data_IF_396817463283
#
_entry.id   IF_396817463283
#
_cell.length_a   1.000
_cell.length_b   1.000
_cell.length_c   1.000
_cell.angle_alpha   90.00
_cell.angle_beta   90.00
_cell.angle_gamma   90.00
#
_symmetry.space_group_name_H-M   'P 1'
#
loop_
_entity.id
_entity.type
_entity.pdbx_description
1 polymer ?
#
# COMPACT_ATOMS: atom_id res chain seq x y z
N UNK A 1 -12.00 43.24 -10.54
CA UNK A 1 -10.88 42.67 -11.66
C UNK A 1 -10.27 41.48 -11.13
N UNK A 2 -10.75 40.76 -9.85
CA UNK A 2 -10.10 39.82 -8.93
C UNK A 2 -11.56 38.26 -9.16
N UNK A 3 -12.61 38.99 -8.83
CA UNK A 3 -13.59 38.04 -9.02
C UNK A 3 -13.68 36.99 -10.60
N UNK A 4 -13.21 37.49 -11.45
CA UNK A 4 -12.78 36.48 -12.63
C UNK A 4 -11.75 35.89 -12.82
N UNK A 5 -11.05 36.00 -11.90
CA UNK A 5 -9.47 34.92 -11.66
C UNK A 5 -9.86 33.89 -10.67
N UNK A 6 -10.82 34.17 -9.75
CA UNK A 6 -11.65 33.47 -8.65
C UNK A 6 -12.70 32.81 -8.97
N UNK A 7 -13.39 33.39 -9.91
CA UNK A 7 -14.47 32.17 -10.50
C UNK A 7 -13.84 31.34 -11.97
N UNK A 8 -12.68 31.69 -12.45
CA UNK A 8 -12.16 30.93 -13.14
C UNK A 8 -11.42 29.79 -12.34
N UNK A 9 -10.96 30.05 -11.04
CA UNK A 9 -10.13 28.94 -10.30
C UNK A 9 -10.93 28.15 -10.17
N UNK A 10 -11.92 28.54 -9.74
CA UNK A 10 -13.33 27.75 -8.58
C UNK A 10 -13.78 26.88 -10.10
N UNK A 11 -13.85 26.74 -11.64
CA UNK A 11 -14.09 26.13 -12.42
C UNK A 11 -13.02 25.00 -13.28
N UNK A 12 -11.56 25.93 -12.75
CA UNK A 12 -10.54 25.23 -13.21
C UNK A 12 -9.88 24.02 -12.76
N UNK A 13 -10.53 23.94 -11.57
CA UNK A 13 -10.36 22.17 -10.41
C UNK A 13 -11.01 21.31 -11.38
N UNK A 14 -12.40 21.64 -11.50
CA UNK A 14 -13.28 20.95 -12.46
C UNK A 14 -12.96 20.24 -14.05
N UNK A 15 -12.30 21.58 -14.45
CA UNK A 15 -12.32 21.55 -15.99
C UNK A 15 -10.73 21.07 -16.27
N UNK A 16 -9.98 20.77 -15.40
CA UNK A 16 -8.67 20.34 -15.56
C UNK A 16 -8.54 18.81 -15.77
N UNK A 17 -9.01 18.33 -15.33
CA UNK A 17 -9.27 16.65 -15.43
C UNK A 17 -9.78 16.08 -16.66
N UNK A 18 -10.71 17.24 -17.05
CA UNK A 18 -11.35 16.71 -18.44
C UNK A 18 -10.50 17.26 -19.54
N UNK A 19 -9.79 18.42 -19.37
CA UNK A 19 -8.81 18.63 -20.24
C UNK A 19 -6.97 17.78 -20.28
N UNK A 20 -7.20 17.00 -19.32
CA UNK A 20 -5.74 16.35 -18.95
C UNK A 20 -6.40 15.32 -20.13
N UNK A 21 -7.41 14.56 -19.37
CA UNK A 21 -8.05 13.10 -20.37
C UNK A 21 -8.14 13.55 -21.58
N UNK A 22 -8.86 14.81 -22.26
CA UNK A 22 -8.65 15.10 -23.51
C UNK A 22 -7.31 15.35 -24.06
N UNK A 23 -6.39 15.38 -23.62
CA UNK A 23 -5.17 15.49 -23.91
C UNK A 23 -4.56 14.65 -24.50
N UNK A 24 -4.78 13.54 -23.48
CA UNK A 24 -4.75 12.23 -23.13
C UNK A 24 -5.16 11.39 -24.03
N UNK A 25 -6.52 11.43 -24.34
CA UNK A 25 -7.44 10.53 -25.61
C UNK A 25 -7.14 11.27 -27.05
N UNK A 26 -6.54 12.55 -27.24
CA UNK A 26 -6.26 13.04 -28.28
C UNK A 26 -4.84 12.58 -28.56
N UNK A 27 -3.84 12.32 -27.70
CA UNK A 27 -2.65 11.70 -28.34
C UNK A 27 -2.67 10.42 -28.68
N UNK A 28 -3.68 9.63 -27.92
CA UNK A 28 -4.12 7.91 -28.38
C UNK A 28 -4.87 8.27 -29.78
N UNK A 29 -5.95 8.51 -29.84
CA UNK A 29 -6.34 9.00 -31.16
C UNK A 29 -5.45 9.15 -32.83
N UNK A 30 -4.28 10.04 -32.19
CA UNK A 30 -3.41 10.31 -33.18
C UNK A 30 -2.68 9.42 -33.62
N UNK A 31 -2.16 8.89 -32.79
CA UNK A 31 -1.07 7.55 -33.05
C UNK A 31 0.10 7.84 -32.31
N UNK A 32 0.33 8.75 -31.65
CA UNK A 32 1.10 9.45 -31.16
C UNK A 32 2.32 8.65 -30.06
N UNK A 33 3.05 7.81 -31.03
CA UNK A 33 4.04 7.16 -30.34
C UNK A 33 5.05 7.55 -28.40
N UNK A 34 4.90 8.93 -27.93
CA UNK A 34 5.24 9.43 -26.86
C UNK A 34 4.38 9.55 -26.02
N UNK A 35 3.03 9.07 -26.31
CA UNK A 35 1.73 9.25 -25.09
C UNK A 35 2.11 8.22 -24.29
N UNK A 36 2.90 6.89 -24.31
CA UNK A 36 3.03 5.77 -23.87
C UNK A 36 3.95 6.30 -22.54
N UNK A 37 5.32 6.87 -23.52
CA UNK A 37 6.16 6.94 -22.13
C UNK A 37 6.28 7.95 -21.55
N UNK A 38 5.81 9.01 -22.09
CA UNK A 38 4.94 10.20 -21.14
C UNK A 38 4.35 9.52 -19.89
N UNK A 39 3.04 8.49 -20.46
CA UNK A 39 2.80 8.06 -18.95
C UNK A 39 3.08 7.53 -18.12
N UNK A 40 4.31 6.49 -18.43
CA UNK A 40 5.52 5.99 -18.01
C UNK A 40 6.44 6.50 -16.75
N UNK A 41 6.93 7.85 -17.52
CA UNK A 41 7.36 9.10 -16.92
C UNK A 41 6.38 9.52 -15.73
N UNK A 42 5.31 9.69 -16.08
CA UNK A 42 4.35 10.38 -14.94
C UNK A 42 3.96 9.35 -13.73
N UNK A 43 3.85 8.29 -14.21
CA UNK A 43 3.67 6.95 -12.83
C UNK A 43 4.93 6.80 -12.25
N UNK A 44 6.05 6.68 -12.57
CA UNK A 44 7.37 6.76 -11.90
C UNK A 44 7.71 7.82 -11.09
N UNK A 45 6.87 9.28 -11.62
CA UNK A 45 7.44 10.19 -10.79
C UNK A 45 6.00 10.83 -9.98
N UNK A 46 4.92 10.34 -9.83
CA UNK A 46 3.71 10.54 -9.04
C UNK A 46 3.89 9.78 -7.94
N UNK A 47 3.96 8.59 -8.19
CA UNK A 47 4.35 7.12 -6.93
C UNK A 47 4.89 8.06 -6.03
N UNK A 48 6.13 7.78 -6.47
CA UNK A 48 7.44 8.32 -4.91
C UNK A 48 7.08 9.37 -4.76
N UNK A 49 6.35 10.54 -6.10
CA UNK A 49 5.94 11.52 -4.67
C UNK A 49 4.57 11.82 -3.92
N UNK A 50 3.81 11.12 -4.02
CA UNK A 50 2.12 10.91 -3.18
C UNK A 50 3.05 10.11 -2.02
N UNK A 51 3.95 8.73 -2.51
CA UNK A 51 4.65 8.45 -1.09
C UNK A 51 5.16 9.37 0.17
N UNK A 52 6.11 10.22 -0.47
CA UNK A 52 6.91 11.32 0.05
C UNK A 52 5.68 12.11 0.49
N UNK A 53 4.61 12.53 0.05
CA UNK A 53 3.48 13.28 0.42
C UNK A 53 2.31 13.06 1.72
N UNK A 54 2.33 11.76 1.75
CA UNK A 54 0.88 10.80 2.03
C UNK A 54 1.47 9.99 2.85
N UNK A 55 2.84 9.33 2.55
CA UNK A 55 3.51 7.93 3.04
C UNK A 55 3.31 7.89 4.66
N UNK A 56 3.15 8.59 5.37
CA UNK A 56 2.68 8.60 6.53
C UNK A 56 1.78 8.59 7.49
N UNK A 57 0.50 8.71 6.70
CA UNK A 57 -0.80 8.90 7.29
C UNK A 57 -2.53 8.44 6.83
N UNK A 58 -1.61 7.23 5.52
CA UNK A 58 -2.94 6.16 5.10
C UNK A 58 -1.98 4.85 4.96
N UNK A 59 -2.16 3.61 5.83
CA UNK A 59 -2.06 2.43 5.69
C UNK A 59 -2.66 2.09 4.26
N UNK A 60 -1.61 1.34 3.62
CA UNK A 60 -1.65 0.82 2.37
C UNK A 60 -2.12 -0.43 1.92
N UNK A 61 -3.39 -0.12 2.16
CA UNK A 61 -4.20 -1.55 1.80
C UNK A 61 -4.37 -1.35 0.10
N UNK A 62 -4.38 -2.64 -0.03
CA UNK A 62 -4.34 -2.98 -1.63
C UNK A 62 -3.37 -3.12 -2.66
N UNK A 63 -2.02 -4.33 -2.02
CA UNK A 63 -1.82 -5.12 -3.18
C UNK A 63 -1.72 -4.60 -4.52
N UNK A 64 -0.72 -3.59 -4.73
CA UNK A 64 -0.25 -4.58 -6.05
C UNK A 64 0.43 -5.12 -6.47
N UNK A 65 0.39 -6.69 -7.09
CA UNK A 65 0.51 -7.65 -7.25
C UNK A 65 1.61 -7.22 -8.41
N UNK A 66 2.70 -6.71 -8.39
CA UNK A 66 3.80 -5.98 -9.16
C UNK A 66 4.96 -6.21 -8.75
N UNK A 67 6.21 -7.36 -8.96
CA UNK A 67 7.12 -7.35 -8.16
C UNK A 67 8.02 -6.30 -8.93
N UNK A 68 8.15 -5.65 -8.02
CA UNK A 68 9.37 -4.38 -8.34
C UNK A 68 10.19 -4.56 -7.00
N UNK A 69 11.37 -5.24 -6.20
CA UNK A 69 11.86 -5.35 -4.82
C UNK A 69 11.98 -4.06 -4.46
N UNK A 70 10.92 -3.29 -3.72
CA UNK A 70 11.55 -2.03 -2.67
C UNK A 70 11.99 -3.00 -1.25
N UNK A 71 13.93 -2.09 -1.42
CA UNK A 71 13.98 -2.21 -0.42
C UNK A 71 13.73 -1.44 1.14
N UNK A 72 12.32 -1.96 1.79
CA UNK A 72 11.86 -1.11 3.08
C UNK A 72 13.01 -1.97 3.91
N UNK A 73 13.23 -1.40 4.46
CA UNK A 73 13.84 -1.54 5.84
C UNK A 73 13.24 -1.26 6.85
N UNK A 74 12.32 -2.01 7.16
CA UNK A 74 11.71 -2.32 8.35
C UNK A 74 12.16 -3.22 9.66
N UNK A 75 12.89 -2.65 10.43
CA UNK A 75 13.71 -2.94 11.20
C UNK A 75 12.80 -3.11 12.34
N UNK A 76 12.02 -3.95 12.55
CA UNK A 76 11.35 -4.63 14.32
C UNK A 76 11.42 -6.17 14.00
N UNK A 77 12.26 -6.72 14.72
CA UNK A 77 12.96 -8.37 14.65
C UNK A 77 12.73 -9.11 13.12
N UNK A 78 13.79 -9.79 13.22
CA UNK A 78 13.40 -10.51 11.96
C UNK A 78 12.00 -11.12 11.85
N UNK A 79 11.71 -11.56 11.27
CA UNK A 79 10.16 -12.45 11.27
C UNK A 79 10.24 -13.53 11.04
N UNK A 80 9.84 -14.41 12.18
CA UNK A 80 10.33 -15.74 12.60
C UNK A 80 9.90 -16.74 10.97
N UNK A 81 8.74 -16.23 9.88
CA UNK A 81 8.59 -16.83 9.17
C UNK A 81 10.18 -16.27 7.89
N UNK A 82 9.74 -15.37 8.02
CA UNK A 82 11.20 -14.78 7.31
C UNK A 82 12.65 -15.52 7.04
N UNK A 83 12.58 -15.94 8.76
CA UNK A 83 14.09 -16.42 8.78
C UNK A 83 13.67 -17.73 8.21
N UNK A 84 12.79 -18.78 8.28
CA UNK A 84 12.69 -20.00 8.16
C UNK A 84 12.76 -20.13 6.71
N UNK A 85 11.81 -19.57 5.59
CA UNK A 85 11.81 -18.94 4.43
C UNK A 85 13.13 -18.80 3.63
N UNK A 86 14.33 -17.89 4.41
CA UNK A 86 15.63 -17.94 4.11
C UNK A 86 16.49 -18.98 4.31
N UNK A 87 16.25 -19.72 5.20
CA UNK A 87 17.14 -20.93 5.60
C UNK A 87 16.97 -22.07 5.04
N UNK A 88 15.28 -22.32 3.97
CA UNK A 88 14.66 -23.23 3.12
C UNK A 88 15.75 -23.00 1.64
N UNK A 89 15.24 -21.89 1.33
CA UNK A 89 15.82 -21.16 0.16
C UNK A 89 17.57 -21.39 -0.04
N UNK A 90 18.49 -21.75 1.25
CA UNK A 90 19.56 -22.19 1.06
C UNK A 90 19.86 -23.18 1.35
N UNK A 91 19.17 -23.74 1.60
CA UNK A 91 19.09 -25.59 1.56
C UNK A 91 19.51 -25.82 2.91
N UNK A 92 19.15 -24.80 3.99
CA UNK A 92 19.59 -25.26 5.71
C UNK A 92 19.03 -26.20 6.36
N UNK A 93 17.65 -25.80 5.75
CA UNK A 93 16.40 -26.69 6.35
C UNK A 93 15.69 -27.10 5.50
N UNK A 94 15.47 -28.50 5.50
CA UNK A 94 14.36 -29.20 4.69
C UNK A 94 13.19 -29.24 4.62
N UNK A 95 11.80 -29.23 3.75
CA UNK A 95 10.54 -29.40 3.41
C UNK A 95 9.78 -29.65 4.84
N UNK A 96 10.09 -30.67 5.20
CA UNK A 96 9.16 -31.43 6.39
C UNK A 96 9.93 -30.68 7.94
N UNK A 97 10.46 -29.73 7.58
CA UNK A 97 11.32 -28.89 9.00
C UNK A 97 10.51 -27.39 9.09
N UNK A 98 10.44 -26.97 7.58
CA UNK A 98 10.25 -25.77 7.04
C UNK A 98 8.48 -25.87 7.48
N UNK A 99 7.44 -26.59 7.39
CA UNK A 99 6.09 -26.79 7.47
C UNK A 99 5.86 -27.12 8.61
N UNK A 100 6.83 -27.59 9.54
CA UNK A 100 6.31 -28.16 10.86
C UNK A 100 6.21 -26.67 11.52
N UNK A 101 7.85 -25.79 11.30
CA UNK A 101 7.68 -24.10 12.23
C UNK A 101 6.60 -23.59 11.31
N UNK A 102 6.11 -23.48 9.78
CA UNK A 102 5.17 -22.88 9.59
C UNK A 102 4.09 -23.14 10.48
N UNK A 103 3.45 -24.62 10.71
CA UNK A 103 2.29 -25.18 11.53
C UNK A 103 2.15 -24.02 12.69
N UNK A 104 3.69 -24.57 13.71
CA UNK A 104 3.90 -23.75 14.83
C UNK A 104 3.61 -22.27 14.75
N UNK A 105 4.22 -21.29 13.81
CA UNK A 105 3.68 -20.27 13.53
C UNK A 105 2.42 -19.26 14.08
N UNK A 106 1.37 -20.80 12.87
CA UNK A 106 0.13 -20.42 12.60
C UNK A 106 -0.88 -20.59 13.73
N UNK A 107 -0.18 -21.63 14.54
CA UNK A 107 -0.74 -21.88 15.76
C UNK A 107 -0.65 -20.55 16.46
N UNK A 108 0.28 -20.22 17.12
CA UNK A 108 0.64 -18.97 17.85
C UNK A 108 -0.43 -17.89 17.16
N UNK A 109 -0.07 -17.48 15.91
CA UNK A 109 -0.74 -16.40 15.93
C UNK A 109 -2.50 -16.29 15.85
N UNK A 110 -2.62 -17.09 15.53
CA UNK A 110 -4.13 -17.56 15.90
C UNK A 110 -5.12 -17.32 17.12
N UNK A 111 -4.18 -18.04 18.51
CA UNK A 111 -4.29 -17.39 19.84
C UNK A 111 -3.80 -16.59 20.25
N UNK A 112 -2.45 -15.46 19.36
CA UNK A 112 -2.45 -14.10 20.37
C UNK A 112 -4.10 -13.40 19.80
N UNK A 113 -4.35 -13.45 18.44
CA UNK A 113 -5.34 -12.54 18.09
C UNK A 113 -6.87 -13.27 18.54
N UNK A 114 -6.86 -14.23 19.06
CA UNK A 114 -7.75 -14.64 19.89
C UNK A 114 -7.65 -13.64 21.18
N UNK A 115 -6.85 -13.96 21.64
CA UNK A 115 -6.37 -12.62 23.07
C UNK A 115 -6.82 -11.71 22.98
N UNK A 116 -6.11 -10.73 21.81
CA UNK A 116 -6.52 -9.62 21.85
C UNK A 116 -7.94 -9.54 21.51
N UNK A 117 -8.85 -10.09 20.64
CA UNK A 117 -10.31 -10.09 20.72
C UNK A 117 -10.92 -9.87 22.29
N UNK A 118 -10.41 -10.94 22.92
CA UNK A 118 -11.12 -11.05 23.78
C UNK A 118 -10.41 -9.62 24.74
N UNK A 119 -9.78 -9.21 25.36
CA UNK A 119 -9.07 -8.01 25.65
C UNK A 119 -9.73 -7.22 25.46
N UNK A 120 -10.02 -6.62 24.18
CA UNK A 120 -10.49 -5.33 23.58
C UNK A 120 -12.42 -5.59 24.05
N UNK A 121 -12.82 -6.79 24.52
CA UNK A 121 -14.30 -7.30 24.60
C UNK A 121 -14.47 -6.34 26.16
N UNK A 122 -13.61 -7.04 26.58
CA UNK A 122 -13.90 -6.82 28.05
C UNK A 122 -13.46 -5.47 28.32
N UNK A 123 -12.46 -4.73 27.71
CA UNK A 123 -12.91 -3.39 28.20
C UNK A 123 -13.97 -2.40 27.93
N UNK A 124 -14.52 -2.63 26.47
CA UNK A 124 -15.49 -2.08 26.38
C UNK A 124 -16.71 -2.49 26.87
N UNK A 125 -17.08 -3.66 28.23
CA UNK A 125 -18.20 -4.28 28.93
C UNK A 125 -17.97 -3.49 30.40
N UNK A 126 -16.59 -2.87 30.59
CA UNK A 126 -16.34 -1.79 31.83
C UNK A 126 -16.18 -0.43 31.32
N UNK A 127 -15.89 -0.44 30.72
CA UNK A 127 -16.65 1.55 30.50
C UNK A 127 -18.16 1.68 30.34
N UNK A 128 -19.19 0.67 29.89
CA UNK A 128 -20.40 0.46 29.90
C UNK A 128 -21.20 0.49 31.21
N UNK A 129 -20.24 -0.25 32.03
CA UNK A 129 -20.54 -0.41 33.78
C UNK A 129 -20.49 1.18 34.57
N UNK A 130 -19.54 1.78 33.85
CA UNK A 130 -18.58 3.14 34.59
C UNK A 130 -20.32 4.62 34.32
N UNK A 131 -20.89 4.61 33.47
CA UNK A 131 -21.83 5.47 33.16
C UNK A 131 -23.28 5.39 33.99
#
# INVERSE_FOLDING_TARGET
MTDALDRARENVVEVVPFLVTAVWLVALLTGQEWWLPAMLVGYIVVVPTTAILFGDEEEVDEQVDGEVSSPQASSEADDPLDTAKRRYASGEIGEREFERIVEQLLDTEEYDRADRVGAEEIDRQLEYERT
#
